data_IF_261558591370
#
_entry.id   IF_261558591370
#
_cell.length_a   1.000
_cell.length_b   1.000
_cell.length_c   1.000
_cell.angle_alpha   90.00
_cell.angle_beta   90.00
_cell.angle_gamma   90.00
#
_symmetry.space_group_name_H-M   'P 1'
#
loop_
_entity.id
_entity.type
_entity.pdbx_description
1 polymer ?
#
# COMPACT_ATOMS: atom_id res chain seq x y z
N UNK A 1 29.84 -15.00 -6.48
CA UNK A 1 30.46 -14.15 -5.58
C UNK A 1 29.16 -14.47 -4.57
N UNK A 2 28.30 -15.13 -3.35
CA UNK A 2 27.52 -15.21 -2.79
C UNK A 2 27.76 -14.74 -1.57
N UNK A 3 27.53 -13.80 -1.33
CA UNK A 3 28.08 -13.01 0.08
C UNK A 3 26.84 -13.25 0.82
N UNK A 4 26.39 -14.49 1.60
CA UNK A 4 25.56 -14.28 3.00
C UNK A 4 26.18 -13.65 4.22
N UNK A 5 26.27 -12.82 4.23
CA UNK A 5 27.28 -11.72 5.73
C UNK A 5 26.36 -12.06 6.94
N UNK A 6 25.07 -12.75 6.97
CA UNK A 6 24.84 -13.58 8.19
C UNK A 6 23.73 -14.66 7.97
N UNK A 7 24.17 -15.28 8.77
CA UNK A 7 23.63 -16.67 9.14
C UNK A 7 22.37 -17.17 10.18
N UNK A 8 22.53 -16.44 11.25
CA UNK A 8 21.50 -16.25 12.12
C UNK A 8 20.82 -14.98 12.55
N UNK A 9 19.42 -15.25 12.50
CA UNK A 9 18.72 -13.92 13.26
C UNK A 9 17.86 -14.39 14.08
N UNK A 10 17.43 -13.20 15.19
CA UNK A 10 16.56 -13.34 15.73
C UNK A 10 15.53 -12.31 15.98
N UNK A 11 13.95 -12.12 16.26
CA UNK A 11 13.65 -11.28 17.09
C UNK A 11 13.39 -11.34 18.72
N UNK A 12 13.08 -9.70 19.08
CA UNK A 12 13.09 -9.81 20.57
C UNK A 12 11.73 -8.89 20.92
N UNK A 13 10.84 -9.08 21.36
CA UNK A 13 9.25 -8.40 21.74
C UNK A 13 9.68 -7.39 22.52
N UNK A 14 10.65 -7.77 23.67
CA UNK A 14 11.24 -6.23 23.99
C UNK A 14 11.81 -4.87 23.47
N UNK A 15 12.28 -5.12 22.28
CA UNK A 15 12.93 -4.70 21.16
C UNK A 15 12.28 -4.49 19.88
N UNK A 16 11.28 -3.94 19.96
CA UNK A 16 10.06 -3.88 18.43
C UNK A 16 11.15 -3.29 17.08
N UNK A 17 11.09 -3.36 16.06
CA UNK A 17 11.68 -3.24 15.35
C UNK A 17 13.36 -3.39 14.89
N UNK A 18 13.73 -4.09 16.01
CA UNK A 18 15.57 -4.39 16.06
C UNK A 18 15.59 -5.80 15.62
N UNK A 19 16.01 -6.20 14.85
CA UNK A 19 16.95 -7.38 14.51
C UNK A 19 17.86 -7.90 14.71
N UNK A 20 18.65 -8.61 15.93
CA UNK A 20 19.51 -9.29 16.07
C UNK A 20 19.99 -10.53 15.01
N UNK A 21 21.14 -10.46 14.19
CA UNK A 21 22.14 -11.77 13.46
C UNK A 21 23.53 -11.72 13.93
N UNK A 22 23.75 -12.72 13.51
CA UNK A 22 24.92 -12.96 13.73
C UNK A 22 25.67 -14.02 12.16
N UNK A 23 27.15 -13.23 12.23
CA UNK A 23 28.03 -14.06 11.17
C UNK A 23 28.03 -15.81 11.08
N UNK A 24 28.33 -16.40 12.34
CA UNK A 24 28.49 -17.75 12.73
C UNK A 24 27.53 -17.60 14.38
N UNK A 25 27.98 -19.16 14.69
CA UNK A 25 27.17 -19.28 16.24
C UNK A 25 27.97 -19.08 17.08
N UNK A 26 29.34 -18.82 16.87
CA UNK A 26 30.53 -18.56 17.88
C UNK A 26 30.64 -16.89 17.69
N UNK A 27 30.83 -16.11 16.83
CA UNK A 27 30.48 -14.88 16.57
C UNK A 27 29.87 -14.05 17.40
N UNK A 28 30.28 -12.54 17.65
CA UNK A 28 29.27 -11.69 17.71
C UNK A 28 27.74 -11.46 17.24
N UNK A 29 26.77 -10.80 18.12
CA UNK A 29 25.50 -10.68 18.05
C UNK A 29 25.66 -8.78 17.10
N UNK A 30 25.18 -8.93 16.45
CA UNK A 30 25.26 -7.35 15.77
C UNK A 30 23.45 -7.12 15.84
N UNK A 31 22.88 -5.78 16.44
CA UNK A 31 21.90 -5.76 16.08
C UNK A 31 21.60 -4.07 14.69
N UNK A 32 19.93 -4.49 14.25
CA UNK A 32 19.65 -3.92 13.24
C UNK A 32 18.16 -2.99 13.85
N UNK A 33 17.99 -1.88 13.13
CA UNK A 33 16.75 -1.34 13.49
C UNK A 33 16.19 -1.42 12.03
N UNK A 34 15.16 -2.05 12.10
CA UNK A 34 14.66 -2.18 10.28
C UNK A 34 13.65 -1.23 10.39
N UNK A 35 12.94 -0.88 10.74
CA UNK A 35 11.83 0.01 10.88
C UNK A 35 12.20 1.22 10.19
N UNK A 36 11.53 1.73 9.09
CA UNK A 36 11.96 2.79 8.10
C UNK A 36 11.54 3.80 10.04
N UNK A 37 12.27 4.81 9.77
CA UNK A 37 11.90 5.86 10.60
C UNK A 37 10.62 6.73 10.41
N UNK A 38 9.60 6.79 10.61
CA UNK A 38 8.41 7.47 10.56
C UNK A 38 8.78 8.97 10.24
N UNK A 39 9.32 9.12 9.27
CA UNK A 39 9.40 10.67 9.37
C UNK A 39 7.45 11.08 10.02
N UNK A 40 7.86 12.03 10.63
CA UNK A 40 6.48 12.37 10.99
C UNK A 40 5.87 13.24 9.98
N UNK A 41 5.71 12.97 8.69
CA UNK A 41 5.18 13.84 7.82
C UNK A 41 3.72 13.88 8.36
N UNK A 42 3.79 14.72 9.15
CA UNK A 42 3.28 15.81 9.61
C UNK A 42 1.47 16.07 8.67
N UNK A 43 1.96 16.09 7.31
CA UNK A 43 0.84 15.83 6.34
C UNK A 43 0.02 14.82 6.27
N UNK A 44 -0.75 15.26 6.67
CA UNK A 44 -2.18 13.79 6.46
C UNK A 44 -1.96 14.07 4.84
N UNK A 45 -1.90 12.64 4.03
CA UNK A 45 -1.65 12.03 2.98
C UNK A 45 -2.84 12.96 1.90
N UNK A 46 -1.78 13.70 1.34
CA UNK A 46 -3.06 14.89 0.39
C UNK A 46 -4.18 13.59 -0.30
N UNK A 47 -5.23 13.75 -0.26
CA UNK A 47 -6.49 13.06 -0.16
C UNK A 47 -6.74 13.03 -1.90
N UNK A 48 -6.09 12.32 -2.45
CA UNK A 48 -5.98 11.74 -4.12
C UNK A 48 -7.18 11.34 -4.44
N UNK A 49 -8.32 12.48 -4.81
CA UNK A 49 -9.09 12.65 -5.07
C UNK A 49 -8.52 12.04 -6.75
N UNK A 50 -9.23 10.82 -7.32
CA UNK A 50 -8.90 10.32 -8.63
C UNK A 50 -9.48 11.02 -9.75
N UNK A 51 -8.87 11.51 -10.89
CA UNK A 51 -9.46 12.38 -11.43
C UNK A 51 -10.84 11.62 -12.08
N UNK A 52 -11.98 12.53 -12.20
CA UNK A 52 -13.13 12.14 -12.69
C UNK A 52 -13.12 11.70 -13.85
N UNK A 53 -13.91 10.97 -14.29
CA UNK A 53 -14.29 10.35 -15.83
C UNK A 53 -14.04 11.66 -16.56
N UNK A 54 -13.70 11.56 -17.62
CA UNK A 54 -13.75 12.34 -18.97
C UNK A 54 -15.35 12.40 -19.00
N UNK A 55 -15.80 14.04 -19.96
CA UNK A 55 -16.81 14.07 -20.38
C UNK A 55 -17.04 12.67 -21.24
N UNK A 56 -16.29 12.18 -22.15
CA UNK A 56 -16.19 11.73 -23.12
C UNK A 56 -16.64 10.22 -22.62
N UNK A 57 -15.83 9.75 -21.31
CA UNK A 57 -15.41 8.19 -21.06
C UNK A 57 -17.32 8.40 -19.96
N UNK A 58 -17.44 9.37 -19.58
CA UNK A 58 -19.08 9.40 -18.93
C UNK A 58 -19.53 9.71 -19.95
N UNK A 59 -20.19 9.47 -21.08
CA UNK A 59 -20.89 10.13 -22.58
C UNK A 59 -20.86 8.22 -22.99
N UNK A 60 -19.85 7.66 -23.14
CA UNK A 60 -19.48 6.47 -23.33
C UNK A 60 -20.28 5.04 -22.57
N UNK A 61 -19.96 5.13 -20.96
CA UNK A 61 -20.44 4.52 -20.10
C UNK A 61 -22.19 4.53 -20.02
N UNK A 62 -22.20 6.07 -20.28
CA UNK A 62 -24.09 6.09 -20.27
C UNK A 62 -24.81 5.17 -20.85
N UNK A 63 -24.00 5.11 -22.41
CA UNK A 63 -24.46 4.83 -23.46
C UNK A 63 -24.24 3.39 -23.94
N UNK A 64 -23.00 2.89 -23.34
CA UNK A 64 -22.82 1.43 -24.13
C UNK A 64 -23.11 0.22 -22.63
N UNK A 65 -22.58 0.80 -21.51
CA UNK A 65 -22.69 0.10 -20.56
C UNK A 65 -23.82 0.38 -19.50
N UNK A 66 -24.57 1.45 -19.15
CA UNK A 66 -25.70 2.01 -18.15
C UNK A 66 -26.67 0.65 -18.39
N UNK A 67 -27.57 0.69 -20.39
CA UNK A 67 -28.13 -0.19 -20.02
C UNK A 67 -27.93 -2.20 -20.39
N UNK A 68 -26.23 -2.27 -19.79
CA UNK A 68 -26.26 -3.76 -19.62
C UNK A 68 -26.61 -4.35 -18.55
N UNK A 69 -26.48 -2.97 -17.38
CA UNK A 69 -26.80 -2.84 -16.08
C UNK A 69 -28.19 -3.32 -15.18
N UNK A 70 -28.74 -4.35 -14.24
CA UNK A 70 -29.62 -4.47 -13.91
C UNK A 70 -30.22 -3.03 -13.50
N UNK A 71 -31.39 -2.73 -13.20
CA UNK A 71 -32.11 -1.43 -12.90
C UNK A 71 -31.87 -1.41 -11.64
N UNK A 72 -31.82 -2.26 -10.57
CA UNK A 72 -31.42 -2.05 -9.26
C UNK A 72 -29.87 -1.58 -8.64
N UNK A 73 -29.53 -2.21 -9.87
CA UNK A 73 -27.76 -1.56 -9.91
C UNK A 73 -27.20 -0.40 -10.51
N UNK A 74 -28.02 0.45 -11.50
CA UNK A 74 -27.98 1.25 -12.01
C UNK A 74 -27.22 2.21 -11.38
N UNK A 75 -27.96 2.79 -10.44
CA UNK A 75 -27.54 4.35 -9.57
C UNK A 75 -26.27 3.82 -8.74
N UNK A 76 -26.17 2.75 -8.36
CA UNK A 76 -25.05 2.58 -7.30
C UNK A 76 -23.92 2.09 -8.60
N UNK A 77 -23.69 1.93 -9.62
CA UNK A 77 -22.83 1.59 -10.15
C UNK A 77 -22.04 3.15 -11.24
N UNK A 78 -23.34 4.08 -11.36
CA UNK A 78 -23.19 4.95 -12.04
C UNK A 78 -24.30 5.72 -11.83
N UNK A 79 -23.98 7.13 -10.76
CA UNK A 79 -24.77 7.79 -10.26
C UNK A 79 -25.03 8.39 -11.21
N UNK A 80 -26.40 9.40 -11.60
CA UNK A 80 -26.96 10.27 -12.29
C UNK A 80 -25.67 11.57 -11.81
N UNK A 81 -25.08 12.08 -12.87
CA UNK A 81 -24.37 13.32 -12.97
C UNK A 81 -25.26 14.20 -12.34
N UNK A 82 -24.45 15.17 -10.85
CA UNK A 82 -25.30 16.08 -10.43
C UNK A 82 -24.52 17.65 -11.83
N UNK A 83 -25.11 18.64 -12.45
CA UNK A 83 -24.67 19.30 -12.96
C UNK A 83 -24.57 20.80 -12.05
#
# INVERSE_FOLDING_TARGET
MCYRKYQYFRFDSSRSGTVFAKKATDLPEEDFFIMKHREHHSAEPCLIKPAGLSENRVKYISRNVRPCVRPCYQEITFPTPTY
#
